data_IF_237966258399
#
_entry.id   IF_237966258399
#
_cell.length_a   1.000
_cell.length_b   1.000
_cell.length_c   1.000
_cell.angle_alpha   90.00
_cell.angle_beta   90.00
_cell.angle_gamma   90.00
#
_symmetry.space_group_name_H-M   'P 1'
#
loop_
_entity.id
_entity.type
_entity.pdbx_description
1 polymer ?
#
# COMPACT_ATOMS: atom_id res chain seq x y z
N UNK A 1 6.28 11.72 -9.40
CA UNK A 1 5.53 10.81 -8.67
C UNK A 1 3.74 11.36 -8.31
N UNK A 2 4.56 12.50 -7.15
CA UNK A 2 2.80 12.78 -6.77
C UNK A 2 1.47 13.13 -7.58
N UNK A 3 1.83 14.24 -8.79
CA UNK A 3 0.51 14.19 -9.71
C UNK A 3 -0.03 12.76 -10.49
N UNK A 4 1.26 11.50 -10.60
CA UNK A 4 0.36 10.53 -11.31
C UNK A 4 0.10 9.41 -10.42
N UNK A 5 0.41 9.71 -9.04
CA UNK A 5 -0.41 9.12 -7.82
C UNK A 5 -1.42 9.90 -7.34
N UNK A 6 -1.67 11.34 -7.36
CA UNK A 6 -3.07 11.87 -7.68
C UNK A 6 -4.25 11.60 -8.29
N UNK A 7 -3.70 11.85 -9.95
CA UNK A 7 -4.53 11.01 -10.82
C UNK A 7 -4.78 9.34 -10.67
N UNK A 8 -3.77 8.97 -10.83
CA UNK A 8 -4.23 7.36 -10.39
C UNK A 8 -5.62 7.20 -9.01
N UNK A 9 -5.04 8.36 -8.05
CA UNK A 9 -6.34 7.66 -6.97
C UNK A 9 -7.23 8.36 -7.36
N UNK A 10 -7.77 9.44 -7.78
CA UNK A 10 -8.93 9.89 -8.46
C UNK A 10 -9.70 9.08 -9.26
N UNK A 11 -8.92 8.38 -10.44
CA UNK A 11 -9.32 7.25 -11.14
C UNK A 11 -9.53 5.87 -10.56
N UNK A 12 -9.20 5.43 -9.36
CA UNK A 12 -9.38 4.58 -8.57
C UNK A 12 -10.86 4.61 -7.95
N UNK A 13 -10.91 6.22 -7.52
CA UNK A 13 -12.63 6.49 -7.04
C UNK A 13 -13.45 6.48 -7.40
N UNK A 14 -13.51 6.27 -9.23
CA UNK A 14 -14.30 6.26 -10.10
C UNK A 14 -14.83 5.13 -10.48
N UNK A 15 -13.43 4.15 -10.37
CA UNK A 15 -13.74 2.60 -10.75
C UNK A 15 -14.35 1.91 -10.17
N UNK A 16 -14.11 2.06 -8.53
CA UNK A 16 -14.63 1.31 -7.58
C UNK A 16 -15.87 1.31 -7.57
N UNK A 17 -16.91 2.72 -7.89
CA UNK A 17 -18.34 2.66 -7.94
C UNK A 17 -18.58 1.39 -9.37
N UNK A 18 -17.99 0.95 -9.88
CA UNK A 18 -18.35 0.23 -11.25
C UNK A 18 -17.68 -1.96 -10.79
N UNK A 19 -17.09 -1.79 -9.79
CA UNK A 19 -16.22 -2.90 -9.96
C UNK A 19 -16.20 -3.20 -8.26
N UNK A 20 -16.69 -4.70 -7.59
CA UNK A 20 -16.27 -4.89 -6.32
C UNK A 20 -15.01 -4.85 -6.14
N UNK A 21 -14.50 -4.43 -4.73
CA UNK A 21 -13.13 -4.05 -4.34
C UNK A 21 -12.08 -5.54 -4.12
N UNK A 22 -12.86 -6.34 -4.48
CA UNK A 22 -12.10 -8.24 -4.52
C UNK A 22 -11.45 -7.97 -6.21
N UNK A 23 -12.37 -7.94 -7.38
CA UNK A 23 -12.30 -7.99 -8.63
C UNK A 23 -11.11 -6.85 -8.64
N UNK A 24 -11.59 -5.58 -8.19
CA UNK A 24 -10.36 -4.74 -8.35
C UNK A 24 -9.38 -4.74 -8.31
N UNK A 25 -8.73 -5.43 -7.13
CA UNK A 25 -7.48 -5.32 -6.72
C UNK A 25 -7.24 -6.71 -7.08
N UNK A 26 -7.77 -7.90 -7.34
CA UNK A 26 -7.19 -8.64 -7.89
C UNK A 26 -6.60 -8.49 -9.60
N UNK A 27 -7.63 -7.75 -10.49
CA UNK A 27 -7.39 -7.12 -11.78
C UNK A 27 -5.87 -5.86 -11.37
N UNK A 28 -6.38 -5.23 -10.77
CA UNK A 28 -4.90 -3.99 -10.35
C UNK A 28 -3.68 -4.60 -10.05
N UNK A 29 -3.64 -5.75 -9.08
CA UNK A 29 -2.00 -6.36 -9.39
C UNK A 29 -1.88 -7.71 -10.38
N UNK A 30 -2.55 -8.61 -10.91
CA UNK A 30 -2.44 -9.44 -11.33
C UNK A 30 -2.24 -9.07 -12.63
N UNK A 31 -2.95 -8.05 -13.76
CA UNK A 31 -2.34 -7.75 -15.02
C UNK A 31 -1.25 -7.19 -15.12
N UNK A 32 -0.92 -5.78 -14.33
CA UNK A 32 0.59 -5.13 -14.34
C UNK A 32 1.73 -6.78 -14.29
N UNK A 33 1.37 -7.80 -13.20
CA UNK A 33 2.59 -8.63 -12.93
C UNK A 33 2.63 -9.49 -14.21
N UNK A 34 1.31 -9.84 -15.06
CA UNK A 34 1.27 -10.95 -15.72
C UNK A 34 2.23 -9.73 -17.27
N UNK A 35 1.57 -8.34 -17.29
CA UNK A 35 1.62 -7.85 -19.00
C UNK A 35 3.99 -7.40 -18.43
N UNK A 36 4.31 -7.69 -17.32
CA UNK A 36 5.55 -7.29 -17.09
C UNK A 36 6.61 -8.82 -17.37
N UNK A 37 5.88 -10.13 -16.65
CA UNK A 37 5.85 -11.22 -17.45
C UNK A 37 6.07 -11.69 -18.68
N UNK A 38 5.58 -11.03 -19.68
CA UNK A 38 5.06 -11.35 -21.06
C UNK A 38 5.92 -10.61 -21.50
N UNK A 39 6.31 -9.11 -21.28
CA UNK A 39 7.38 -7.96 -21.67
C UNK A 39 8.62 -8.48 -21.60
N UNK A 40 9.00 -9.24 -20.54
CA UNK A 40 10.06 -9.68 -19.94
C UNK A 40 10.19 -11.62 -19.64
N UNK A 41 9.84 -12.14 -20.77
CA UNK A 41 9.90 -13.75 -20.31
C UNK A 41 11.29 -14.43 -19.73
N UNK A 42 12.52 -13.85 -20.82
CA UNK A 42 14.01 -13.99 -20.02
C UNK A 42 14.25 -13.87 -18.21
N UNK A 43 13.54 -13.02 -17.45
CA UNK A 43 13.07 -12.87 -16.19
C UNK A 43 12.21 -13.74 -15.60
N UNK A 44 11.21 -14.61 -16.02
CA UNK A 44 10.57 -15.67 -15.50
C UNK A 44 11.55 -16.96 -14.39
N UNK A 45 12.80 -17.20 -15.55
CA UNK A 45 13.71 -18.69 -15.28
C UNK A 45 13.85 -17.75 -14.00
N UNK A 46 14.42 -16.80 -13.50
CA UNK A 46 14.77 -16.15 -11.96
C UNK A 46 13.52 -16.46 -11.34
N UNK A 47 12.37 -16.44 -11.23
CA UNK A 47 11.57 -16.59 -10.60
C UNK A 47 11.80 -17.35 -9.04
N UNK A 48 12.27 -18.86 -9.73
CA UNK A 48 12.41 -20.06 -9.30
C UNK A 48 13.53 -19.61 -7.74
N UNK A 49 14.37 -18.23 -7.80
CA UNK A 49 14.56 -18.41 -6.66
C UNK A 49 14.05 -17.66 -5.23
N UNK A 50 12.70 -17.57 -5.52
CA UNK A 50 11.45 -16.78 -4.78
C UNK A 50 10.60 -18.01 -3.94
N UNK A 51 10.85 -19.26 -4.78
CA UNK A 51 10.18 -20.41 -4.53
C UNK A 51 10.71 -21.48 -3.42
N UNK A 52 11.87 -20.83 -2.96
CA UNK A 52 12.77 -21.09 -1.50
C UNK A 52 12.02 -21.64 -0.41
N UNK A 53 11.71 -22.38 0.18
CA UNK A 53 11.04 -22.65 1.67
C UNK A 53 11.10 -21.37 2.14
N UNK A 54 12.45 -21.31 2.52
CA UNK A 54 12.76 -19.59 3.61
C UNK A 54 12.14 -18.37 3.31
N UNK A 55 12.11 -18.43 1.76
CA UNK A 55 12.24 -17.06 0.88
C UNK A 55 10.34 -16.55 0.76
N UNK A 56 9.54 -18.03 0.63
CA UNK A 56 8.25 -18.58 0.12
C UNK A 56 7.20 -18.20 0.98
N UNK A 57 7.17 -18.75 2.02
CA UNK A 57 6.86 -18.32 3.37
C UNK A 57 6.57 -17.08 3.74
N UNK A 58 7.89 -16.24 3.61
CA UNK A 58 8.05 -14.34 4.16
C UNK A 58 7.31 -13.79 2.91
N UNK A 59 7.61 -14.51 1.82
CA UNK A 59 6.52 -13.26 0.72
C UNK A 59 5.23 -14.05 0.42
N UNK A 60 4.23 -14.90 0.98
CA UNK A 60 2.99 -14.94 1.10
C UNK A 60 2.48 -14.62 2.36
N UNK A 61 3.00 -14.14 3.60
CA UNK A 61 2.96 -13.21 4.54
C UNK A 61 2.71 -11.69 4.20
N UNK A 62 4.46 -11.27 3.61
CA UNK A 62 3.95 -10.06 3.15
C UNK A 62 2.85 -10.00 2.24
N UNK A 63 2.45 -10.94 0.84
CA UNK A 63 1.56 -10.34 -0.13
C UNK A 63 -0.16 -10.65 0.31
N UNK A 64 0.39 -11.34 1.12
CA UNK A 64 -0.87 -11.92 2.25
C UNK A 64 -1.35 -10.32 3.11
N UNK A 65 -0.90 -10.09 3.55
CA UNK A 65 -0.96 -8.70 4.34
C UNK A 65 -0.80 -7.69 3.61
N UNK A 66 -0.36 -7.45 2.57
CA UNK A 66 -0.61 -6.25 1.68
C UNK A 66 -1.92 -6.69 1.14
N UNK A 67 -2.38 -7.93 0.70
CA UNK A 67 -3.54 -7.84 -0.77
C UNK A 67 -5.02 -7.51 0.54
N UNK A 68 -4.70 -7.69 1.57
CA UNK A 68 -5.46 -7.70 2.63
C UNK A 68 -5.67 -6.01 2.96
N UNK A 69 -4.74 -5.26 3.05
CA UNK A 69 -4.38 -3.85 3.21
C UNK A 69 -4.91 -2.89 1.94
N UNK A 70 -5.23 -3.75 1.07
CA UNK A 70 -6.00 -3.08 -0.58
C UNK A 70 -7.10 -3.05 -0.64
N UNK A 71 -7.57 -4.15 -0.02
CA UNK A 71 -8.96 -4.64 -0.51
C UNK A 71 -9.75 -4.18 0.86
N UNK A 72 -8.93 -3.78 1.95
CA UNK A 72 -9.81 -3.03 3.61
C UNK A 72 -9.47 -1.24 2.55
N UNK A 73 -8.36 -0.96 1.87
CA UNK A 73 -8.66 0.31 1.52
C UNK A 73 -9.29 0.53 0.25
N UNK A 74 -9.33 0.10 -0.92
CA UNK A 74 -10.35 -0.17 -1.73
C UNK A 74 -12.15 -0.24 -1.10
N UNK A 75 -12.51 -1.12 -0.81
CA UNK A 75 -13.26 -1.06 0.83
C UNK A 75 -13.90 0.22 1.31
N UNK A 76 -12.58 0.32 1.71
CA UNK A 76 -13.10 2.14 2.43
C UNK A 76 -13.22 2.92 1.43
N UNK A 77 -12.44 3.29 0.79
CA UNK A 77 -12.37 4.40 -0.50
C UNK A 77 -13.85 4.24 -0.80
N UNK A 78 -14.61 3.26 -1.48
CA UNK A 78 -16.07 2.26 -1.94
C UNK A 78 -17.01 3.04 -0.68
N UNK A 79 -16.85 2.47 0.16
CA UNK A 79 -17.81 3.32 1.49
C UNK A 79 -17.89 4.80 1.95
N UNK A 80 -16.76 5.43 2.05
CA UNK A 80 -16.56 6.63 2.38
C UNK A 80 -17.31 7.89 1.06
N UNK A 81 -18.34 8.79 1.42
CA UNK A 81 -18.58 10.02 0.72
C UNK A 81 -17.48 10.47 -0.08
N UNK A 82 -16.55 10.90 1.00
CA UNK A 82 -15.31 11.76 0.42
C UNK A 82 -14.15 10.86 0.24
N UNK A 83 -13.02 11.19 -1.42
CA UNK A 83 -12.15 10.08 -1.20
C UNK A 83 -10.56 10.17 -0.10
N UNK A 84 -10.70 12.10 -0.12
CA UNK A 84 -9.99 12.65 1.00
C UNK A 84 -9.87 12.14 1.90
N UNK A 85 -10.97 11.81 2.27
CA UNK A 85 -10.64 10.67 4.16
C UNK A 85 -9.99 9.74 4.24
N UNK A 86 -11.00 8.46 3.49
CA UNK A 86 -10.11 7.17 2.70
C UNK A 86 -8.75 7.49 2.83
N UNK A 87 -8.32 8.63 2.13
CA UNK A 87 -6.94 8.80 1.65
C UNK A 87 -5.60 9.47 2.83
N UNK A 88 -6.82 10.19 3.64
CA UNK A 88 -6.01 10.71 4.55
C UNK A 88 -5.81 9.47 5.83
N UNK A 89 -6.59 8.87 6.10
CA UNK A 89 -6.35 7.74 7.18
C UNK A 89 -5.78 7.00 6.66
N UNK A 90 -5.31 6.61 5.55
CA UNK A 90 -4.43 5.79 5.26
C UNK A 90 -2.86 6.46 5.17
N UNK A 91 -2.63 7.63 5.15
CA UNK A 91 -1.60 8.28 5.70
C UNK A 91 -1.10 8.03 7.25
N UNK A 92 -1.96 7.48 7.83
CA UNK A 92 -1.50 7.21 9.16
C UNK A 92 -0.41 6.20 9.45
N UNK A 93 -0.67 4.78 8.36
CA UNK A 93 0.07 4.04 8.03
C UNK A 93 1.52 4.26 7.71
N UNK A 94 2.13 5.53 7.74
CA UNK A 94 2.96 6.60 7.93
C UNK A 94 3.49 6.02 9.37
N UNK A 95 2.71 7.01 9.91
CA UNK A 95 3.07 6.57 11.59
C UNK A 95 3.34 5.35 11.92
N UNK A 96 2.59 4.25 11.55
CA UNK A 96 2.90 3.40 12.24
C UNK A 96 3.94 2.40 11.65
N UNK A 97 3.95 2.68 10.51
CA UNK A 97 5.35 2.39 9.63
C UNK A 97 6.70 2.89 10.46
N UNK A 98 6.65 4.02 11.10
CA UNK A 98 7.98 4.73 12.31
C UNK A 98 7.62 3.68 12.97
N UNK A 99 6.58 3.52 13.60
CA UNK A 99 7.01 2.48 15.14
C UNK A 99 6.84 1.19 15.22
N UNK A 100 6.73 0.68 13.99
CA UNK A 100 6.91 -0.62 13.30
C UNK A 100 8.59 -0.88 13.37
N UNK A 101 9.14 -0.05 12.94
CA UNK A 101 10.75 0.12 12.25
C UNK A 101 11.45 0.17 13.20
N UNK A 102 10.89 0.82 14.54
CA UNK A 102 11.84 1.09 15.75
C UNK A 102 12.14 -0.27 16.34
N UNK A 103 10.65 -1.32 16.08
CA UNK A 103 10.38 -2.38 16.73
C UNK A 103 11.13 -3.40 16.40
N UNK A 104 10.75 -3.45 15.01
CA UNK A 104 10.89 -4.83 14.36
C UNK A 104 12.42 -4.17 13.37
N UNK A 105 12.68 -3.70 13.22
CA UNK A 105 14.03 -3.52 12.47
C UNK A 105 14.77 -2.67 13.72
N UNK A 106 14.43 -2.36 14.94
CA UNK A 106 15.52 -1.90 15.73
C UNK A 106 16.15 -0.83 15.33
N UNK A 107 15.65 0.10 14.51
CA UNK A 107 16.05 1.61 14.25
C UNK A 107 15.93 2.70 15.24
N UNK A 108 17.17 2.46 16.43
CA UNK A 108 17.51 3.28 17.52
C UNK A 108 17.86 4.74 17.33
N UNK A 109 18.25 4.79 16.59
CA UNK A 109 19.22 6.34 15.88
C UNK A 109 17.89 7.61 16.24
N UNK A 110 18.26 8.45 16.44
CA UNK A 110 17.68 9.61 16.71
C UNK A 110 15.75 9.37 16.61
N UNK A 111 15.68 8.98 17.40
CA UNK A 111 14.23 8.55 17.65
C UNK A 111 13.39 9.99 17.98
N UNK A 112 13.79 10.49 18.59
CA UNK A 112 13.06 12.36 18.88
C UNK A 112 12.56 12.40 17.91
N UNK A 113 13.44 12.12 16.65
CA UNK A 113 12.92 13.43 15.42
C UNK A 113 12.55 12.33 14.55
N UNK A 114 12.37 10.95 14.81
CA UNK A 114 11.33 10.33 14.43
C UNK A 114 10.23 10.67 14.72
N UNK A 115 9.83 10.42 15.96
CA UNK A 115 8.94 10.80 16.78
C UNK A 115 8.34 11.81 16.39
N UNK A 116 9.26 13.52 16.74
CA UNK A 116 8.63 14.76 16.45
C UNK A 116 7.83 14.63 14.63
N UNK A 117 8.56 14.16 13.72
CA UNK A 117 8.26 13.51 12.29
C UNK A 117 7.07 12.83 12.15
N UNK A 118 6.55 11.93 12.75
CA UNK A 118 5.34 11.33 12.80
C UNK A 118 4.23 11.76 13.52
N UNK A 119 4.23 12.62 14.66
CA UNK A 119 3.18 13.70 15.34
C UNK A 119 3.09 14.87 14.09
N UNK A 120 4.46 15.54 13.65
CA UNK A 120 3.77 16.18 12.88
C UNK A 120 3.10 15.93 11.09
N UNK A 121 3.27 14.45 10.95
CA UNK A 121 2.56 14.55 9.83
C UNK A 121 1.47 13.61 10.09
N UNK A 122 0.86 13.58 11.75
CA UNK A 122 -0.28 13.00 12.21
C UNK A 122 -1.04 14.60 12.15
N UNK A 123 -0.61 15.24 12.62
CA UNK A 123 -0.92 17.40 12.98
C UNK A 123 -1.55 17.88 11.10
N UNK A 124 -0.61 17.41 10.73
CA UNK A 124 -1.20 18.01 9.34
C UNK A 124 -2.03 17.09 8.24
N UNK A 125 -2.22 15.85 8.55
CA UNK A 125 -3.38 14.91 8.15
C UNK A 125 -4.50 15.16 8.93
N UNK A 126 -4.15 15.79 10.04
CA UNK A 126 -5.71 15.88 10.86
C UNK A 126 -6.12 17.18 10.16
N UNK A 127 -5.14 18.30 9.78
CA UNK A 127 -5.62 19.90 9.13
C UNK A 127 -6.45 19.34 7.71
N UNK A 128 -5.82 18.61 6.95
CA UNK A 128 -6.50 18.02 5.71
C UNK A 128 -7.93 17.70 6.07
N UNK A 129 -8.07 16.89 6.97
CA UNK A 129 -9.30 16.36 6.99
C UNK A 129 -10.25 17.34 7.89
N UNK A 130 -10.41 18.02 8.11
CA UNK A 130 -11.13 19.19 8.82
C UNK A 130 -11.57 20.04 7.48
#
# INVERSE_FOLDING_TARGET
AAILFGLANTNDRVLVKFFDPYSYVILGFFLPGLLIAVLNPSKISKLKIYFKKSFIFKMVLLCTLYGLSAVAFFAALQATPNSSQAFAINAFSGVLTVILSIILLKERDHISRKIAGAILSLAGLLLVNK
#
